data_IF_608345678020
#
_entry.id   IF_608345678020
#
_cell.length_a   1.000
_cell.length_b   1.000
_cell.length_c   1.000
_cell.angle_alpha   90.00
_cell.angle_beta   90.00
_cell.angle_gamma   90.00
#
_symmetry.space_group_name_H-M   'P 1'
#
loop_
_entity.id
_entity.type
_entity.pdbx_description
1 polymer ?
#
# COMPACT_ATOMS: atom_id res chain seq x y z
N UNK A 1 16.57 33.85 33.06
CA UNK A 1 16.79 33.35 31.41
C UNK A 1 17.70 31.81 32.21
N UNK A 2 16.64 30.94 32.10
CA UNK A 2 17.19 29.50 31.93
C UNK A 2 17.73 28.68 31.33
N UNK A 3 19.50 28.50 30.99
CA UNK A 3 19.90 27.97 30.35
C UNK A 3 19.53 26.18 30.15
N UNK A 4 19.12 26.24 29.13
CA UNK A 4 18.78 24.59 28.51
C UNK A 4 20.11 23.77 27.63
N UNK A 5 20.40 22.74 27.81
CA UNK A 5 20.55 21.86 26.56
C UNK A 5 20.14 21.10 26.17
N UNK A 6 19.28 20.77 24.70
CA UNK A 6 18.76 19.76 24.47
C UNK A 6 19.26 19.58 23.10
N UNK A 7 18.81 17.56 22.91
CA UNK A 7 19.29 17.21 21.69
C UNK A 7 18.08 17.26 21.12
N UNK A 8 17.87 17.33 19.68
CA UNK A 8 16.68 17.68 19.15
C UNK A 8 16.58 16.50 18.02
N UNK A 9 15.46 15.60 18.62
CA UNK A 9 15.23 14.46 17.14
C UNK A 9 13.57 14.83 16.39
N UNK A 10 14.26 14.69 15.41
CA UNK A 10 12.18 15.51 14.65
C UNK A 10 12.21 14.31 13.56
N UNK A 11 11.01 14.21 13.23
CA UNK A 11 10.16 13.31 12.16
C UNK A 11 9.29 13.35 11.32
N UNK A 12 9.73 13.28 9.49
CA UNK A 12 8.11 13.70 9.40
C UNK A 12 7.63 12.99 7.81
N UNK A 13 6.68 12.40 7.66
CA UNK A 13 6.63 11.79 6.45
C UNK A 13 6.33 12.80 5.11
N UNK A 14 6.05 14.10 5.37
CA UNK A 14 5.97 15.15 4.53
C UNK A 14 7.02 15.76 3.95
N UNK A 15 7.09 16.00 2.53
CA UNK A 15 8.36 16.64 1.77
C UNK A 15 8.27 18.06 2.35
N UNK A 16 9.50 18.41 3.23
CA UNK A 16 9.62 19.83 4.03
C UNK A 16 10.12 21.02 2.55
N UNK A 17 10.80 20.10 1.37
CA UNK A 17 11.27 21.17 0.61
C UNK A 17 10.04 21.87 0.12
N UNK A 18 9.12 20.67 -0.50
CA UNK A 18 7.66 21.40 -1.27
C UNK A 18 6.77 22.49 -0.08
N UNK A 19 7.09 21.63 1.49
CA UNK A 19 6.15 22.57 2.19
C UNK A 19 6.94 24.23 2.07
N UNK A 20 7.91 24.53 1.90
CA UNK A 20 8.27 25.59 2.21
C UNK A 20 8.33 26.40 0.97
N UNK A 21 8.39 25.52 -0.45
CA UNK A 21 7.81 26.10 -1.69
C UNK A 21 6.23 26.82 -1.40
N UNK A 22 5.61 25.54 -0.85
CA UNK A 22 4.42 26.29 -0.08
C UNK A 22 3.98 27.15 0.38
N UNK A 23 4.78 27.82 1.11
CA UNK A 23 4.33 28.38 2.17
C UNK A 23 4.33 27.85 3.51
N UNK A 24 4.26 26.96 3.58
CA UNK A 24 3.43 25.76 4.82
C UNK A 24 4.63 25.68 5.81
N UNK A 25 5.87 26.13 5.65
CA UNK A 25 7.05 25.87 6.10
C UNK A 25 8.17 26.72 6.38
N UNK A 26 8.60 26.84 7.44
CA UNK A 26 9.75 28.21 7.61
C UNK A 26 10.77 27.53 7.03
N UNK A 27 11.64 28.41 5.94
CA UNK A 27 13.09 28.02 5.65
C UNK A 27 13.91 27.79 6.58
N UNK A 28 14.06 28.45 7.71
CA UNK A 28 15.19 28.90 8.67
C UNK A 28 15.27 27.50 9.57
N UNK A 29 14.09 27.23 9.96
CA UNK A 29 13.30 26.14 10.70
C UNK A 29 14.16 24.77 10.45
N UNK A 30 13.77 24.95 8.74
CA UNK A 30 14.30 23.39 8.15
C UNK A 30 15.86 23.28 7.89
N UNK A 31 16.66 24.27 7.73
CA UNK A 31 17.87 24.35 8.10
C UNK A 31 18.63 23.57 9.60
N UNK A 32 17.49 24.61 10.22
CA UNK A 32 17.97 24.13 11.65
C UNK A 32 17.72 22.42 12.22
N UNK A 33 16.66 21.83 11.49
CA UNK A 33 16.54 20.64 11.60
C UNK A 33 17.35 19.68 10.63
N UNK A 34 17.28 20.02 9.70
CA UNK A 34 17.87 18.91 8.59
C UNK A 34 19.61 19.05 8.63
N UNK A 35 20.34 19.03 9.99
CA UNK A 35 21.66 18.50 10.00
C UNK A 35 22.17 17.57 9.62
N UNK A 36 21.60 16.23 10.25
CA UNK A 36 21.81 15.09 9.09
C UNK A 36 20.50 14.29 9.35
N UNK A 37 20.29 14.39 8.14
CA UNK A 37 19.05 13.82 7.56
C UNK A 37 19.22 12.12 7.63
N UNK A 38 18.38 11.41 8.41
CA UNK A 38 18.19 9.87 8.18
C UNK A 38 16.78 9.58 7.39
N UNK A 39 16.76 8.61 5.87
CA UNK A 39 15.89 8.87 5.10
C UNK A 39 15.40 7.44 5.55
N UNK A 40 13.90 7.09 5.90
CA UNK A 40 13.88 5.36 5.93
C UNK A 40 13.01 5.11 4.98
N UNK A 41 13.63 3.75 4.65
CA UNK A 41 13.12 3.11 3.35
C UNK A 41 12.18 2.67 3.26
N UNK A 42 11.69 2.34 2.57
CA UNK A 42 10.19 1.90 2.45
C UNK A 42 10.24 0.20 2.87
N UNK A 43 9.46 -0.57 3.36
CA UNK A 43 9.30 -2.35 3.37
C UNK A 43 9.68 -2.73 1.68
N UNK A 44 8.83 -2.09 1.14
CA UNK A 44 9.06 -2.64 -0.59
C UNK A 44 10.07 -2.67 -0.79
N UNK A 45 11.01 -1.77 -0.58
CA UNK A 45 12.36 -1.74 -1.02
C UNK A 45 13.73 -2.73 -0.10
N UNK A 46 12.84 -2.75 0.54
CA UNK A 46 13.61 -4.30 1.98
C UNK A 46 12.91 -5.65 2.07
N UNK A 47 12.41 -6.44 0.87
CA UNK A 47 11.34 -7.48 1.32
C UNK A 47 11.83 -8.64 2.18
N UNK A 48 13.83 -8.78 2.03
CA UNK A 48 14.36 -9.86 2.84
C UNK A 48 13.90 -9.01 4.80
N UNK A 49 13.69 -8.41 5.18
CA UNK A 49 13.27 -7.64 6.28
C UNK A 49 12.05 -8.14 6.87
N UNK A 50 10.85 -8.85 5.77
CA UNK A 50 9.54 -9.40 6.14
C UNK A 50 9.62 -10.47 6.78
N UNK A 51 10.20 -12.04 6.56
CA UNK A 51 10.21 -12.52 7.32
C UNK A 51 10.69 -12.66 8.55
N UNK A 52 11.36 -11.78 8.93
CA UNK A 52 11.95 -11.41 10.19
C UNK A 52 10.69 -10.52 10.92
N UNK A 53 10.48 -9.61 10.26
CA UNK A 53 9.17 -8.87 11.31
C UNK A 53 8.13 -9.66 11.49
N UNK A 54 7.90 -10.03 10.51
CA UNK A 54 6.56 -11.15 10.48
C UNK A 54 7.02 -11.93 11.09
N UNK A 55 8.05 -13.02 12.03
CA UNK A 55 7.97 -13.87 12.73
C UNK A 55 8.16 -13.27 14.47
N UNK A 56 8.59 -12.07 14.22
CA UNK A 56 8.56 -11.42 15.14
C UNK A 56 7.39 -10.88 15.82
N UNK A 57 6.19 -9.92 15.10
CA UNK A 57 5.05 -9.84 15.20
C UNK A 57 4.19 -10.70 15.70
N UNK A 58 4.47 -12.44 15.41
CA UNK A 58 3.62 -13.42 15.78
C UNK A 58 4.21 -13.91 17.01
N UNK A 59 5.06 -13.45 17.72
CA UNK A 59 5.61 -14.32 18.51
C UNK A 59 5.35 -13.23 19.60
N UNK A 60 5.84 -11.78 19.05
CA UNK A 60 4.43 -10.99 20.45
C UNK A 60 3.21 -10.88 20.31
N UNK A 61 2.48 -11.03 19.42
CA UNK A 61 1.10 -11.43 19.69
C UNK A 61 0.61 -12.60 19.95
N UNK A 62 1.33 -14.05 19.67
CA UNK A 62 0.59 -14.74 20.42
C UNK A 62 0.96 -14.98 22.15
N UNK A 63 2.20 -14.49 22.33
CA UNK A 63 2.15 -14.08 23.95
C UNK A 63 1.49 -13.21 24.64
N UNK A 64 1.21 -12.17 23.62
CA UNK A 64 -0.16 -11.38 24.42
C UNK A 64 -1.31 -11.64 24.33
N UNK A 65 -1.96 -12.33 23.42
CA UNK A 65 -3.32 -12.97 23.30
C UNK A 65 -3.13 -14.19 23.49
N UNK A 66 -2.27 -14.82 24.08
CA UNK A 66 -2.38 -16.40 24.68
C UNK A 66 -2.85 -17.21 23.40
N UNK A 67 -2.46 -17.09 22.12
CA UNK A 67 -3.19 -17.91 21.17
C UNK A 67 -1.85 -18.82 20.76
N UNK A 68 -2.60 -20.18 19.60
CA UNK A 68 -2.21 -21.28 19.35
C UNK A 68 -1.32 -21.05 18.48
N UNK A 69 -0.99 -19.71 17.78
CA UNK A 69 -0.35 -19.71 16.74
C UNK A 69 0.62 -19.51 17.26
N UNK A 70 1.98 -19.88 16.63
CA UNK A 70 3.20 -19.52 17.04
C UNK A 70 4.42 -19.27 15.95
N UNK A 71 3.73 -19.80 14.74
CA UNK A 71 4.71 -20.18 13.61
C UNK A 71 3.65 -19.09 12.10
N UNK A 72 4.41 -19.11 10.83
CA UNK A 72 3.88 -18.61 9.99
C UNK A 72 4.14 -19.81 8.82
N UNK A 73 3.18 -20.36 8.42
CA UNK A 73 3.21 -21.24 6.87
C UNK A 73 4.09 -20.77 5.55
N UNK A 74 4.62 -21.67 5.05
CA UNK A 74 5.45 -21.35 4.07
C UNK A 74 5.05 -20.41 3.14
N UNK A 75 3.33 -21.12 2.73
CA UNK A 75 2.90 -20.47 1.81
C UNK A 75 2.05 -19.37 1.96
N UNK A 76 1.57 -18.85 3.82
CA UNK A 76 1.50 -17.44 3.76
C UNK A 76 2.45 -16.64 3.57
N UNK A 77 3.79 -17.09 4.00
CA UNK A 77 5.09 -16.42 4.20
C UNK A 77 5.50 -15.92 2.66
N UNK A 78 4.91 -16.61 1.58
CA UNK A 78 5.17 -16.23 0.22
C UNK A 78 4.22 -15.12 -0.30
N UNK A 79 2.74 -15.45 0.22
CA UNK A 79 2.31 -14.42 -0.13
C UNK A 79 2.67 -12.83 0.71
N UNK A 80 3.14 -12.92 1.88
CA UNK A 80 3.51 -11.23 2.38
C UNK A 80 4.98 -11.18 1.47
N UNK A 81 5.74 -12.09 1.56
CA UNK A 81 6.82 -11.16 0.46
C UNK A 81 6.64 -11.43 -0.62
N UNK A 82 5.48 -11.94 -1.42
CA UNK A 82 4.92 -10.60 -2.64
C UNK A 82 4.19 -9.57 -2.52
N UNK A 83 4.00 -8.74 -1.17
CA UNK A 83 3.07 -8.16 -1.55
C UNK A 83 3.92 -6.45 -1.30
N UNK A 84 3.15 -5.33 -1.54
CA UNK A 84 4.06 -4.14 -1.18
C UNK A 84 3.78 -3.58 -0.24
N UNK A 85 2.95 -3.52 0.51
CA UNK A 85 3.20 -2.89 1.56
C UNK A 85 2.68 -1.53 1.59
N UNK A 86 2.19 -0.90 1.10
CA UNK A 86 1.79 0.44 1.21
C UNK A 86 1.70 0.92 2.40
N UNK A 87 1.13 0.59 3.58
CA UNK A 87 1.42 1.09 4.78
C UNK A 87 2.55 0.42 5.41
N UNK A 88 3.38 0.00 4.74
CA UNK A 88 5.10 -0.27 5.54
C UNK A 88 4.61 -1.22 6.58
N UNK A 89 5.51 -1.22 7.26
CA UNK A 89 6.06 -2.07 8.67
C UNK A 89 4.61 -2.26 9.42
N UNK A 90 3.44 -1.00 9.24
CA UNK A 90 2.21 -0.72 10.09
C UNK A 90 1.19 -1.73 9.65
N UNK A 91 1.29 -2.29 8.22
CA UNK A 91 0.04 -2.44 7.74
C UNK A 91 0.58 -4.22 7.80
N UNK A 92 2.30 -4.85 7.70
CA UNK A 92 2.27 -5.79 8.58
C UNK A 92 1.65 -6.44 9.40
N UNK A 93 2.39 -5.72 10.08
CA UNK A 93 1.52 -5.44 12.32
C UNK A 93 0.35 -6.01 12.02
N UNK A 94 -0.48 -4.81 11.50
CA UNK A 94 -2.15 -5.20 11.70
C UNK A 94 -2.07 -6.51 11.00
N UNK A 95 -1.86 -6.95 9.88
CA UNK A 95 -1.83 -8.13 9.12
C UNK A 95 -1.94 -9.59 10.30
N UNK A 96 -0.57 -9.49 10.72
CA UNK A 96 -0.52 -10.08 11.44
C UNK A 96 -0.94 -9.93 12.78
N UNK A 97 -1.30 -9.26 13.59
CA UNK A 97 -2.15 -9.14 14.88
C UNK A 97 -3.33 -10.43 14.31
N UNK A 98 -3.90 -9.45 13.46
CA UNK A 98 -5.72 -10.34 13.08
C UNK A 98 -5.60 -11.62 12.79
N UNK A 99 -4.22 -12.01 11.65
CA UNK A 99 -4.04 -13.52 11.68
C UNK A 99 -3.97 -13.93 12.83
N UNK A 100 -3.26 -14.03 13.96
CA UNK A 100 -2.84 -14.51 15.02
C UNK A 100 -4.22 -14.91 16.05
N UNK A 101 -4.82 -13.34 15.94
CA UNK A 101 -6.53 -13.32 16.67
C UNK A 101 -7.44 -13.95 16.40
N UNK A 102 -7.60 -14.02 14.81
CA UNK A 102 -8.55 -14.94 14.22
C UNK A 102 -8.09 -16.27 14.14
N UNK A 103 -6.62 -17.07 13.92
CA UNK A 103 -6.27 -17.91 13.36
C UNK A 103 -6.61 -19.02 14.88
N UNK A 104 -7.43 -20.24 14.70
CA UNK A 104 -7.46 -21.35 15.29
C UNK A 104 -6.23 -22.65 15.75
N UNK A 105 -5.08 -22.75 14.69
CA UNK A 105 -4.37 -23.73 14.43
C UNK A 105 -2.77 -23.19 14.79
N UNK A 106 -1.94 -23.91 14.90
CA UNK A 106 -0.53 -23.61 15.32
C UNK A 106 0.42 -22.79 14.30
N UNK A 107 -0.11 -22.02 13.37
CA UNK A 107 0.41 -22.05 12.32
C UNK A 107 -0.31 -20.63 11.63
N UNK A 108 -0.24 -19.29 11.33
CA UNK A 108 -0.61 -18.76 10.57
C UNK A 108 -0.65 -18.87 8.46
N UNK A 109 -1.95 -19.42 8.24
CA UNK A 109 -2.55 -20.25 7.12
C UNK A 109 -2.78 -19.08 5.70
N UNK A 110 -2.88 -19.36 4.53
CA UNK A 110 -2.92 -18.16 3.84
C UNK A 110 -4.70 -17.82 3.88
N UNK A 111 -5.59 -18.45 4.46
CA UNK A 111 -6.76 -18.29 4.44
C UNK A 111 -6.61 -17.66 5.99
N UNK A 112 -5.94 -17.13 6.94
CA UNK A 112 -6.04 -15.99 7.75
C UNK A 112 -5.64 -14.56 7.50
N UNK A 113 -4.94 -14.95 6.63
CA UNK A 113 -4.16 -13.43 6.01
C UNK A 113 -5.79 -12.54 5.17
N UNK A 114 -5.62 -11.30 5.39
CA UNK A 114 -6.79 -10.81 4.92
C UNK A 114 -7.02 -11.14 3.33
N UNK A 115 -8.48 -10.49 2.68
CA UNK A 115 -8.70 -10.95 1.52
C UNK A 115 -7.77 -10.63 0.15
N UNK A 116 -7.28 -8.88 0.45
CA UNK A 116 -6.16 -8.38 -0.13
C UNK A 116 -5.09 -8.56 -0.11
N UNK A 117 -4.88 -9.16 0.42
CA UNK A 117 -3.57 -10.35 0.78
C UNK A 117 -3.38 -11.88 0.01
N UNK A 118 -4.78 -12.37 0.41
CA UNK A 118 -4.84 -14.09 -0.07
C UNK A 118 -5.21 -13.70 -1.74
N UNK A 119 -5.09 -12.54 -1.97
CA UNK A 119 -5.71 -12.65 -4.01
C UNK A 119 -4.49 -11.53 -4.24
N UNK A 120 -3.85 -12.92 -5.09
CA UNK A 120 -2.49 -12.43 -5.61
C UNK A 120 -2.11 -11.20 -6.59
N UNK A 121 -1.09 -10.72 -6.60
CA UNK A 121 -0.75 -9.35 -7.37
C UNK A 121 -0.92 -9.08 -8.80
N UNK A 122 -1.56 -10.26 -9.00
CA UNK A 122 -1.96 -10.52 -10.43
C UNK A 122 -3.25 -9.65 -10.73
N UNK A 123 -3.73 -8.13 -11.57
CA UNK A 123 -5.00 -7.92 -11.89
C UNK A 123 -6.04 -9.56 -12.42
N UNK A 124 -5.59 -10.35 -13.22
CA UNK A 124 -6.31 -11.27 -14.42
C UNK A 124 -6.23 -12.21 -13.10
N UNK A 125 -5.70 -12.46 -12.15
CA UNK A 125 -5.87 -13.77 -11.08
C UNK A 125 -6.84 -13.25 -10.17
N UNK A 126 -7.01 -11.90 -9.87
CA UNK A 126 -8.22 -11.04 -8.93
C UNK A 126 -9.29 -11.05 -9.74
N UNK A 127 -9.21 -11.23 -11.46
CA UNK A 127 -10.30 -11.28 -11.93
C UNK A 127 -11.17 -13.10 -12.08
N UNK A 128 -10.19 -13.54 -12.57
CA UNK A 128 -10.45 -15.25 -12.29
C UNK A 128 -11.19 -15.24 -10.88
N UNK A 129 -10.55 -15.11 -10.00
CA UNK A 129 -11.16 -15.48 -8.73
C UNK A 129 -12.33 -15.19 -8.21
N UNK A 130 -12.60 -14.01 -8.94
CA UNK A 130 -13.93 -13.06 -8.81
C UNK A 130 -14.82 -13.64 -9.76
N UNK A 131 -14.77 -14.52 -11.12
CA UNK A 131 -14.81 -14.92 -11.53
C UNK A 131 -15.31 -13.73 -13.18
N UNK A 132 -14.83 -12.31 -13.02
CA UNK A 132 -14.98 -11.46 -12.95
C UNK A 132 -15.22 -11.70 -14.98
N UNK A 133 -15.91 -11.14 -15.46
CA UNK A 133 -15.95 -11.06 -16.87
C UNK A 133 -14.96 -10.65 -17.57
N UNK A 134 -14.86 -10.49 -18.78
CA UNK A 134 -14.42 -9.48 -20.09
C UNK A 134 -14.29 -8.24 -20.16
N UNK A 135 -15.94 -7.92 -19.57
CA UNK A 135 -16.57 -6.28 -19.53
C UNK A 135 -16.11 -5.88 -18.00
N UNK A 136 -16.08 -6.43 -16.79
CA UNK A 136 -15.64 -5.60 -15.52
C UNK A 136 -14.29 -5.74 -15.82
N UNK A 137 -13.14 -6.56 -16.51
CA UNK A 137 -11.57 -6.31 -16.76
C UNK A 137 -11.34 -5.15 -17.52
N UNK A 138 -12.25 -4.79 -18.48
CA UNK A 138 -12.29 -4.11 -19.61
C UNK A 138 -12.92 -2.29 -18.57
N UNK A 139 -13.86 -2.38 -18.07
CA UNK A 139 -14.69 -1.31 -17.18
C UNK A 139 -13.30 -0.54 -16.09
N UNK A 140 -12.68 -1.59 -15.27
CA UNK A 140 -11.58 -1.19 -14.90
C UNK A 140 -10.68 -0.91 -14.80
N UNK A 141 -10.23 -1.38 -16.04
CA UNK A 141 -8.44 -0.77 -17.16
C UNK A 141 -9.19 0.51 -17.80
N UNK A 142 -10.13 1.02 -18.11
CA UNK A 142 -10.22 1.80 -18.82
C UNK A 142 -11.21 2.93 -17.90
N UNK A 143 -11.07 2.50 -16.20
CA UNK A 143 -11.27 3.91 -15.15
C UNK A 143 -9.87 4.11 -14.57
N UNK A 144 -9.01 2.91 -14.46
CA UNK A 144 -7.92 3.07 -14.06
C UNK A 144 -7.31 4.31 -14.78
N UNK A 145 -7.07 3.88 -16.17
CA UNK A 145 -6.22 4.61 -17.26
C UNK A 145 -6.97 6.32 -17.12
N UNK A 146 -8.46 6.03 -17.51
CA UNK A 146 -8.73 7.86 -17.35
C UNK A 146 -8.04 8.55 -15.66
N UNK A 147 -8.49 7.98 -14.73
CA UNK A 147 -7.84 8.82 -13.60
C UNK A 147 -6.60 8.86 -13.66
N UNK A 148 -5.64 7.98 -14.26
CA UNK A 148 -4.53 8.68 -14.43
C UNK A 148 -4.01 9.20 -15.32
N UNK A 149 -5.07 9.49 -16.37
CA UNK A 149 -5.04 10.66 -17.09
C UNK A 149 -5.47 12.06 -17.15
N UNK A 150 -5.93 12.03 -15.47
CA UNK A 150 -6.70 13.13 -14.83
C UNK A 150 -7.99 13.47 -15.91
N UNK A 151 -8.28 12.70 -16.30
CA UNK A 151 -10.08 12.66 -17.31
C UNK A 151 -9.59 12.49 -18.91
N UNK A 152 -7.87 13.59 -19.52
CA UNK A 152 -7.94 13.57 -20.28
C UNK A 152 -8.21 12.18 -21.64
N UNK A 153 -9.13 12.29 -22.41
CA UNK A 153 -9.44 11.24 -23.18
C UNK A 153 -8.84 10.89 -24.09
N UNK A 154 -8.19 11.49 -24.65
CA UNK A 154 -7.41 11.57 -26.04
C UNK A 154 -6.12 11.27 -25.68
N UNK A 155 -5.63 11.38 -24.60
CA UNK A 155 -4.60 11.01 -23.95
C UNK A 155 -4.78 9.14 -23.39
N UNK A 156 -5.79 9.12 -22.81
CA UNK A 156 -6.14 7.52 -22.36
C UNK A 156 -6.56 7.47 -23.47
N UNK A 157 -7.56 7.13 -24.83
CA UNK A 157 -7.41 6.38 -26.22
C UNK A 157 -6.47 5.86 -26.44
N UNK A 158 -5.15 6.74 -26.42
CA UNK A 158 -4.23 6.52 -27.00
C UNK A 158 -2.92 5.82 -26.49
N UNK A 159 -3.02 5.44 -24.68
CA UNK A 159 -2.43 4.04 -24.07
C UNK A 159 -3.46 3.32 -23.74
N UNK A 160 -4.80 3.16 -24.08
CA UNK A 160 -5.67 1.99 -24.34
C UNK A 160 -5.49 1.34 -26.04
N UNK A 161 -5.11 1.99 -26.75
CA UNK A 161 -5.05 1.97 -27.91
C UNK A 161 -6.36 1.51 -29.16
N UNK A 162 -7.47 2.18 -28.66
CA UNK A 162 -8.53 2.58 -29.41
C UNK A 162 -8.70 3.47 -29.76
N UNK A 163 -10.00 3.64 -30.26
CA UNK A 163 -10.50 5.10 -31.16
C UNK A 163 -11.25 6.12 -29.88
N UNK A 164 -11.07 7.42 -30.02
CA UNK A 164 -11.56 7.97 -28.73
C UNK A 164 -13.05 8.14 -28.97
N UNK A 165 -13.44 7.67 -29.96
CA UNK A 165 -15.11 7.60 -30.31
C UNK A 165 -15.82 5.99 -29.42
N UNK A 166 -14.41 5.44 -29.49
CA UNK A 166 -14.90 3.59 -29.27
C UNK A 166 -14.65 4.53 -27.48
N UNK A 167 -13.84 5.06 -27.04
CA UNK A 167 -13.71 5.33 -25.62
C UNK A 167 -14.65 6.13 -24.82
N UNK A 168 -15.02 6.82 -25.65
CA UNK A 168 -16.50 7.78 -25.52
C UNK A 168 -17.75 6.82 -24.98
N UNK A 169 -17.96 6.01 -26.31
CA UNK A 169 -18.93 4.81 -25.93
C UNK A 169 -19.17 4.03 -24.63
N UNK A 170 -17.62 3.35 -24.34
CA UNK A 170 -17.26 2.79 -23.27
C UNK A 170 -17.63 3.64 -21.78
N UNK A 171 -17.30 4.92 -21.78
CA UNK A 171 -17.46 5.76 -20.92
C UNK A 171 -18.52 5.30 -20.46
N UNK A 172 -20.15 5.85 -21.54
CA UNK A 172 -21.56 6.16 -21.60
C UNK A 172 -21.60 5.00 -20.62
N UNK A 173 -21.33 3.56 -21.76
CA UNK A 173 -21.95 2.02 -21.28
C UNK A 173 -21.77 1.84 -19.71
N UNK A 174 -20.68 2.10 -19.28
CA UNK A 174 -20.41 1.65 -18.04
C UNK A 174 -20.46 3.23 -17.13
N UNK A 175 -20.89 4.22 -17.66
CA UNK A 175 -21.66 5.17 -16.44
C UNK A 175 -20.00 5.82 -15.65
N UNK A 176 -18.92 5.65 -16.04
CA UNK A 176 -18.11 6.06 -15.63
C UNK A 176 -17.68 7.85 -15.75
N UNK A 177 -17.66 8.71 -14.11
CA UNK A 177 -17.35 9.68 -14.29
C UNK A 177 -15.85 9.94 -14.78
N UNK A 178 -15.92 10.86 -16.24
CA UNK A 178 -14.58 11.60 -16.42
C UNK A 178 -14.64 12.97 -15.31
N UNK A 179 -13.11 12.96 -14.39
CA UNK A 179 -13.67 14.05 -13.40
C UNK A 179 -13.53 15.23 -14.47
N UNK A 180 -14.29 16.29 -13.73
CA UNK A 180 -15.22 17.37 -13.96
C UNK A 180 -13.92 18.18 -13.78
N UNK A 181 -13.47 19.37 -14.26
CA UNK A 181 -12.35 20.37 -13.95
C UNK A 181 -13.02 21.65 -13.28
#
# INVERSE_FOLDING_TARGET
TIKIDVRVLAATNRDLKRAIEEGTFREDLYYRLNVVPITLPDLKDRPEDIPLLANHFVQKFAQESSAAVREISKEAMTILMSHTWPGNVRELENVIERAVTLGRGPSVQPGDLPPHLAGGTNPLERALAKEATLEDLERDYISMILRRTKGHQIRAASILGIDRRTLYRKIRRYGLKVGDE
#
